data_IF_974931391882
#
_entry.id   IF_974931391882
#
_cell.length_a   1.000
_cell.length_b   1.000
_cell.length_c   1.000
_cell.angle_alpha   90.00
_cell.angle_beta   90.00
_cell.angle_gamma   90.00
#
_symmetry.space_group_name_H-M   'P 1'
#
loop_
_entity.id
_entity.type
_entity.pdbx_description
1 polymer ?
#
# COMPACT_ATOMS: atom_id res chain seq x y z
N UNK A 1 -1.51 -14.89 -52.19
CA UNK A 1 -0.43 -13.96 -51.82
C UNK A 1 -0.42 -13.54 -50.07
N UNK A 2 -0.23 -14.08 -49.67
CA UNK A 2 -0.20 -14.27 -48.03
C UNK A 2 0.01 -12.61 -47.17
N UNK A 3 -0.87 -12.65 -46.15
CA UNK A 3 -0.87 -11.59 -45.52
C UNK A 3 0.27 -11.26 -44.96
N UNK A 4 0.62 -9.83 -44.53
CA UNK A 4 1.21 -9.57 -43.79
C UNK A 4 0.57 -9.08 -42.49
N UNK A 5 0.96 -9.63 -41.78
CA UNK A 5 0.51 -9.53 -40.21
C UNK A 5 1.13 -7.66 -39.80
N UNK A 6 -0.35 -7.43 -39.34
CA UNK A 6 0.10 -5.83 -38.44
C UNK A 6 0.49 -6.31 -37.16
N UNK A 7 1.50 -7.17 -36.91
CA UNK A 7 1.98 -7.16 -35.10
C UNK A 7 2.37 -6.05 -34.91
N UNK A 8 1.92 -4.86 -34.69
CA UNK A 8 2.28 -4.08 -34.23
C UNK A 8 1.70 -4.12 -32.64
N UNK A 9 2.79 -4.47 -31.70
CA UNK A 9 3.22 -3.60 -29.99
C UNK A 9 2.45 -4.59 -29.46
N UNK A 10 2.69 -5.97 -28.93
CA UNK A 10 1.99 -5.99 -27.52
C UNK A 10 3.39 -6.80 -26.66
N UNK A 11 4.22 -5.81 -26.78
CA UNK A 11 5.53 -6.38 -25.99
C UNK A 11 5.79 -5.31 -24.55
N UNK A 12 5.38 -4.30 -24.95
CA UNK A 12 5.52 -3.06 -23.59
C UNK A 12 4.22 -3.12 -22.17
N UNK A 13 3.07 -3.57 -22.96
CA UNK A 13 1.92 -3.70 -21.80
C UNK A 13 1.79 -5.10 -21.08
N UNK A 14 2.43 -5.75 -21.89
CA UNK A 14 2.73 -7.33 -20.80
C UNK A 14 3.67 -6.99 -19.68
N UNK A 15 4.65 -6.34 -19.93
CA UNK A 15 6.14 -6.20 -18.97
C UNK A 15 5.02 -5.21 -17.70
N UNK A 16 4.30 -3.83 -18.15
CA UNK A 16 3.54 -3.37 -17.67
C UNK A 16 2.75 -3.85 -16.21
N UNK A 17 1.81 -4.93 -17.03
CA UNK A 17 0.77 -5.70 -16.39
C UNK A 17 1.45 -6.43 -15.26
N UNK A 18 2.21 -6.88 -15.65
CA UNK A 18 3.34 -7.94 -14.66
C UNK A 18 4.29 -7.02 -13.70
N UNK A 19 4.44 -5.54 -13.97
CA UNK A 19 5.14 -4.43 -13.03
C UNK A 19 4.05 -4.34 -11.91
N UNK A 20 2.68 -3.99 -12.40
CA UNK A 20 1.92 -3.49 -11.50
C UNK A 20 1.21 -4.65 -10.76
N UNK A 21 1.05 -6.00 -11.46
CA UNK A 21 0.46 -7.15 -10.19
C UNK A 21 1.61 -7.34 -9.19
N UNK A 22 3.23 -7.30 -9.50
CA UNK A 22 4.08 -7.52 -8.34
C UNK A 22 4.13 -6.34 -7.57
N UNK A 23 3.64 -5.22 -8.19
CA UNK A 23 3.80 -4.15 -7.35
C UNK A 23 2.53 -3.94 -6.44
N UNK A 24 1.33 -4.74 -6.76
CA UNK A 24 -0.16 -4.75 -6.02
C UNK A 24 0.51 -5.76 -4.82
N UNK A 25 0.83 -7.25 -5.10
CA UNK A 25 1.36 -7.76 -4.28
C UNK A 25 2.27 -7.43 -3.25
N UNK A 26 3.20 -7.32 -3.50
CA UNK A 26 4.34 -5.93 -2.67
C UNK A 26 3.58 -5.30 -1.76
N UNK A 27 2.28 -4.29 -1.82
CA UNK A 27 1.56 -3.21 -1.54
C UNK A 27 1.10 -3.99 -0.62
N UNK A 28 0.23 -5.09 -0.82
CA UNK A 28 -0.58 -5.64 -0.02
C UNK A 28 -0.24 -6.78 0.99
N UNK A 29 1.58 -7.31 0.83
CA UNK A 29 2.16 -7.87 1.96
C UNK A 29 2.12 -6.25 3.16
N UNK A 30 3.01 -5.31 2.87
CA UNK A 30 2.89 -4.19 3.69
C UNK A 30 1.67 -4.12 4.50
N UNK A 31 0.75 -3.99 4.06
CA UNK A 31 -0.93 -3.84 4.68
C UNK A 31 -1.22 -4.95 5.66
N UNK A 32 -0.85 -6.33 5.48
CA UNK A 32 -1.10 -7.94 5.58
C UNK A 32 0.23 -6.98 7.07
N UNK A 33 1.21 -7.05 7.07
CA UNK A 33 1.92 -6.99 8.20
C UNK A 33 1.87 -5.46 9.10
N UNK A 34 1.45 -4.57 8.90
CA UNK A 34 0.85 -3.60 9.50
C UNK A 34 -0.43 -3.83 10.34
N UNK A 35 -1.25 -4.53 9.70
CA UNK A 35 -2.49 -5.19 9.96
C UNK A 35 -2.08 -6.09 11.35
N UNK A 36 -0.93 -6.90 10.99
CA UNK A 36 -0.32 -7.85 12.34
C UNK A 36 0.35 -7.29 13.15
N UNK A 37 0.96 -6.33 12.92
CA UNK A 37 1.16 -5.46 14.18
C UNK A 37 0.14 -4.94 15.15
N UNK A 38 -0.32 -4.43 14.01
CA UNK A 38 -2.14 -3.90 14.89
C UNK A 38 -2.85 -4.99 16.25
N UNK A 39 -2.30 -6.41 15.73
CA UNK A 39 -3.11 -7.21 16.04
C UNK A 39 -1.93 -7.18 17.95
N UNK A 40 -0.81 -7.03 17.47
CA UNK A 40 0.30 -7.61 18.78
C UNK A 40 0.42 -6.52 19.46
N UNK A 41 -0.46 -5.14 19.40
CA UNK A 41 -0.04 -4.13 19.80
C UNK A 41 -1.36 -3.65 20.90
N UNK A 42 -2.60 -4.52 20.01
CA UNK A 42 -3.75 -4.79 20.70
C UNK A 42 -3.46 -5.64 21.99
N UNK A 43 -3.25 -6.34 21.45
CA UNK A 43 -2.79 -7.90 22.16
C UNK A 43 -2.07 -7.80 23.95
N UNK A 44 -0.56 -6.31 23.72
CA UNK A 44 0.27 -6.04 24.32
C UNK A 44 -0.60 -5.69 25.14
N UNK A 45 -1.50 -4.45 25.58
CA UNK A 45 -2.36 -3.51 26.42
C UNK A 45 -3.26 -4.79 26.95
N UNK A 46 -3.66 -5.86 27.02
CA UNK A 46 -4.40 -7.00 27.58
C UNK A 46 -3.58 -7.70 28.72
N UNK A 47 -2.11 -7.57 28.39
CA UNK A 47 -1.22 -8.17 29.25
C UNK A 47 -0.76 -7.40 30.51
N UNK A 48 -1.79 -7.61 31.97
CA UNK A 48 -1.30 -6.87 33.20
C UNK A 48 -0.08 -7.09 33.51
N UNK A 49 0.41 -6.10 33.84
CA UNK A 49 2.15 -5.33 34.28
C UNK A 49 3.19 -5.58 33.31
N UNK A 50 2.68 -5.26 32.00
CA UNK A 50 3.88 -4.52 30.97
C UNK A 50 3.40 -3.82 30.00
N UNK A 51 4.32 -3.18 29.41
CA UNK A 51 4.50 -1.54 29.20
C UNK A 51 3.08 -1.48 28.21
N UNK A 52 2.32 -2.08 27.33
CA UNK A 52 1.09 -2.17 26.65
C UNK A 52 0.17 -1.92 27.57
N UNK A 53 0.15 -2.35 29.12
CA UNK A 53 -0.94 -1.86 30.00
C UNK A 53 -0.69 -0.72 30.19
N UNK A 54 0.74 -0.08 30.57
CA UNK A 54 0.90 0.79 31.43
C UNK A 54 1.26 2.02 30.15
N UNK A 55 1.00 1.93 28.68
CA UNK A 55 0.79 2.88 28.05
C UNK A 55 -0.26 2.62 26.78
N UNK A 56 -1.63 2.01 27.48
CA UNK A 56 -2.81 1.69 26.56
C UNK A 56 -3.42 2.54 25.95
N UNK A 57 -3.71 3.37 26.42
CA UNK A 57 -4.27 4.98 25.65
C UNK A 57 -3.38 5.40 24.67
N UNK A 58 -2.13 5.72 24.54
CA UNK A 58 -1.35 6.16 23.41
C UNK A 58 -1.49 5.04 22.67
N UNK A 59 -1.29 3.51 23.00
CA UNK A 59 -0.97 3.06 21.99
C UNK A 59 -2.47 2.55 21.08
N UNK A 60 -3.17 2.50 22.11
CA UNK A 60 -4.99 2.47 21.50
C UNK A 60 -5.11 3.76 20.57
N UNK A 61 -4.84 5.11 20.84
CA UNK A 61 -4.90 5.95 19.96
C UNK A 61 -3.81 5.75 18.17
N UNK A 62 -2.82 4.93 18.51
CA UNK A 62 -2.06 4.93 17.38
C UNK A 62 -2.92 3.62 16.92
N UNK A 63 -3.04 2.48 17.25
CA UNK A 63 -4.04 1.08 16.58
C UNK A 63 -4.40 1.62 15.15
N UNK A 64 -5.76 3.37 15.85
CA UNK A 64 -6.61 3.67 14.74
C UNK A 64 -6.18 4.50 13.48
N UNK A 65 -4.48 4.66 13.59
CA UNK A 65 -3.97 5.51 12.66
C UNK A 65 -3.16 4.20 11.74
N UNK A 66 -2.88 3.32 12.45
CA UNK A 66 -1.87 1.72 11.89
C UNK A 66 -2.81 1.40 11.09
N UNK A 67 -4.49 1.60 11.55
CA UNK A 67 -5.35 0.47 10.23
C UNK A 67 -5.91 1.28 9.78
N UNK A 68 -5.84 2.41 9.51
CA UNK A 68 -6.08 3.99 8.34
C UNK A 68 -4.71 3.54 7.25
N UNK A 69 -3.60 3.62 7.84
CA UNK A 69 -2.24 2.58 6.88
C UNK A 69 -2.64 1.34 6.37
N UNK A 70 -3.00 0.95 7.21
CA UNK A 70 -3.36 -1.28 6.47
C UNK A 70 -4.45 -0.49 5.58
N UNK A 71 -5.52 0.34 5.74
CA UNK A 71 -6.13 0.28 4.49
C UNK A 71 -6.46 1.42 3.50
N UNK A 72 -4.88 1.91 3.41
CA UNK A 72 -4.03 2.87 2.55
C UNK A 72 -3.28 2.09 1.55
N UNK A 73 -2.58 1.01 1.93
CA UNK A 73 -2.14 -0.34 1.70
C UNK A 73 -2.63 -0.98 0.84
N UNK A 74 -3.87 -1.17 1.44
CA UNK A 74 -5.13 -1.95 0.61
C UNK A 74 -5.72 -1.29 -0.19
N UNK A 75 -5.80 -0.88 -0.42
CA UNK A 75 -5.98 0.73 -1.57
C UNK A 75 -5.24 0.91 -2.52
N UNK A 76 -4.08 1.39 -2.50
CA UNK A 76 -2.92 1.31 -3.26
C UNK A 76 -3.02 -0.34 -4.00
N UNK A 77 -2.56 -1.21 -3.52
CA UNK A 77 -2.90 -2.57 -3.77
C UNK A 77 -4.13 -2.59 -4.90
N UNK A 78 -5.45 -2.43 -4.68
CA UNK A 78 -6.38 -2.72 -5.27
C UNK A 78 -6.15 -1.58 -6.81
N UNK A 79 -5.75 -0.81 -6.39
CA UNK A 79 -5.32 0.57 -7.94
C UNK A 79 -4.31 -0.10 -8.36
N UNK A 80 -3.45 -0.53 -8.62
CA UNK A 80 -2.92 -1.33 -9.18
C UNK A 80 -2.93 -2.67 -9.83
N UNK A 81 -3.84 -3.21 -9.34
CA UNK A 81 -4.71 -4.15 -9.95
C UNK A 81 -5.58 -3.66 -11.20
N UNK A 82 -6.22 -2.82 -10.63
CA UNK A 82 -7.41 -2.04 -11.55
C UNK A 82 -6.47 -1.42 -12.92
N UNK A 83 -5.35 -0.89 -12.37
CA UNK A 83 -4.93 -0.83 -13.89
C UNK A 83 -4.10 -1.55 -14.72
N UNK A 84 -3.51 -2.99 -13.87
CA UNK A 84 -3.11 -4.13 -14.87
C UNK A 84 -4.27 -4.59 -15.56
N UNK A 85 -5.77 -4.93 -15.06
CA UNK A 85 -6.69 -5.28 -15.41
C UNK A 85 -7.02 -4.04 -16.64
N UNK A 86 -6.91 -2.73 -16.32
CA UNK A 86 -7.22 -1.98 -17.61
C UNK A 86 -6.12 -2.01 -18.83
N UNK A 87 -4.92 -2.51 -19.01
CA UNK A 87 -4.01 -3.06 -19.46
C UNK A 87 -4.74 -3.67 -20.51
N UNK A 88 -5.04 -5.25 -19.80
CA UNK A 88 -5.79 -6.32 -20.36
C UNK A 88 -6.74 -6.36 -20.84
N UNK A 89 -7.44 -5.76 -20.86
CA UNK A 89 -8.49 -4.74 -21.25
C UNK A 89 -8.25 -4.02 -22.99
N UNK A 90 -7.08 -3.50 -22.94
CA UNK A 90 -6.68 -2.69 -24.42
C UNK A 90 -6.68 -1.41 -24.14
N UNK A 91 -6.84 -0.93 -22.56
CA UNK A 91 -6.76 0.46 -22.79
C UNK A 91 -5.49 1.36 -23.23
N UNK A 92 -5.10 2.62 -23.40
CA UNK A 92 -3.87 3.07 -23.69
C UNK A 92 -2.83 2.82 -22.59
N UNK A 93 -1.77 2.38 -22.63
CA UNK A 93 -0.91 2.31 -21.33
C UNK A 93 -0.28 3.59 -21.08
N UNK A 94 -0.08 4.50 -22.02
CA UNK A 94 0.40 5.89 -21.44
C UNK A 94 -1.00 6.55 -20.24
N UNK A 95 -2.31 6.51 -20.68
CA UNK A 95 -3.06 6.78 -19.56
C UNK A 95 -3.31 6.12 -18.37
N UNK A 96 -3.27 5.00 -18.91
CA UNK A 96 -3.26 3.98 -17.36
C UNK A 96 -2.33 4.09 -16.81
N UNK A 97 -0.89 4.15 -17.01
CA UNK A 97 0.20 4.63 -16.27
C UNK A 97 0.23 6.23 -15.78
N UNK A 98 -0.52 7.44 -16.59
CA UNK A 98 -0.75 8.38 -16.09
C UNK A 98 -1.32 8.85 -15.04
N UNK A 99 -2.16 7.78 -14.70
CA UNK A 99 -3.04 7.78 -13.65
C UNK A 99 -3.12 6.91 -12.63
N UNK A 100 -1.85 6.14 -12.48
CA UNK A 100 -1.54 5.47 -11.35
C UNK A 100 -0.09 6.25 -10.75
N UNK A 101 0.41 7.13 -11.68
CA UNK A 101 1.64 7.90 -11.46
C UNK A 101 0.86 9.06 -10.75
N UNK A 102 -0.14 9.72 -11.09
CA UNK A 102 -1.36 10.54 -9.97
C UNK A 102 -1.39 9.79 -8.52
N UNK A 103 -1.85 8.56 -8.76
CA UNK A 103 -2.30 8.24 -7.22
C UNK A 103 -0.96 7.80 -6.53
N UNK A 104 0.22 7.59 -7.40
CA UNK A 104 1.68 7.48 -6.57
C UNK A 104 2.33 8.20 -5.85
N UNK A 105 1.51 9.71 -6.74
CA UNK A 105 2.39 10.64 -6.16
C UNK A 105 1.43 11.20 -4.35
N UNK A 106 0.19 10.83 -4.86
CA UNK A 106 -0.98 11.42 -3.49
C UNK A 106 -0.64 10.06 -2.34
N UNK A 107 -0.44 8.52 -2.74
CA UNK A 107 -0.11 7.93 -1.75
C UNK A 107 0.95 8.03 -1.02
N UNK A 108 2.33 8.54 -1.73
CA UNK A 108 3.23 8.71 -1.16
C UNK A 108 3.53 10.08 -0.14
N UNK A 109 2.60 10.85 -0.97
CA UNK A 109 2.48 11.89 0.31
C UNK A 109 1.76 11.46 1.64
N UNK A 110 1.12 11.12 1.48
CA UNK A 110 -0.02 10.31 2.84
C UNK A 110 1.02 9.02 3.77
N UNK A 111 2.19 8.35 2.85
CA UNK A 111 2.88 7.84 3.78
C UNK A 111 3.67 8.15 4.23
N UNK A 112 4.56 9.79 4.23
CA UNK A 112 5.30 10.61 4.78
C UNK A 112 4.64 11.20 5.75
N UNK A 113 3.51 11.47 5.65
CA UNK A 113 2.78 12.49 6.92
C UNK A 113 2.72 11.11 8.00
N UNK A 114 2.03 10.00 7.74
CA UNK A 114 1.99 8.57 8.67
C UNK A 114 3.16 8.42 9.64
N UNK A 115 4.24 8.38 8.46
CA UNK A 115 5.54 8.21 9.00
C UNK A 115 6.18 9.20 9.92
N UNK A 116 5.87 10.66 9.67
CA UNK A 116 6.48 11.88 10.20
C UNK A 116 5.67 11.75 11.65
N UNK A 117 4.11 11.33 11.92
CA UNK A 117 3.93 11.14 13.04
C UNK A 117 3.96 10.08 14.02
N UNK A 118 4.47 9.06 13.27
CA UNK A 118 4.90 7.84 14.08
C UNK A 118 6.41 7.98 14.92
N UNK A 119 7.10 8.67 14.25
CA UNK A 119 8.64 9.14 14.45
C UNK A 119 8.54 9.88 15.85
N UNK A 120 7.44 10.58 16.16
CA UNK A 120 7.75 12.19 16.42
C UNK A 120 6.99 11.25 18.10
N UNK A 121 6.20 10.30 17.76
CA UNK A 121 5.65 9.41 18.91
C UNK A 121 6.91 8.59 19.61
N UNK A 122 7.88 8.13 19.05
CA UNK A 122 8.50 7.02 19.26
C UNK A 122 9.29 7.62 20.09
N UNK A 123 9.22 9.09 19.61
CA UNK A 123 10.57 10.23 20.69
C UNK A 123 10.48 10.18 21.78
N UNK A 124 8.65 10.71 21.93
CA UNK A 124 7.86 11.06 23.03
C UNK A 124 8.28 9.86 23.93
N UNK A 125 7.62 8.13 23.27
CA UNK A 125 8.17 6.80 24.23
C UNK A 125 9.48 6.92 24.92
N UNK A 126 10.63 7.23 24.44
CA UNK A 126 11.65 7.10 25.05
C UNK A 126 11.96 7.73 25.95
N UNK A 127 11.37 8.34 26.86
CA UNK A 127 11.43 9.39 27.95
C UNK A 127 11.86 7.91 29.26
#
# INVERSE_FOLDING_TARGET
MFDKDNVTENYGSGKSIQELMNAAEIVSACGKDVQRAVGTIIQSCLIVNNKGATYKDVLLAKVDDLKKLAELYRSASGRFKSAAQELKAGKPEDKVLNDVQAYNVFFRDQLKSEQSELEHILSMLRV
#
